data_IF_888784788190
#
_entry.id   IF_888784788190
#
_cell.length_a   1.000
_cell.length_b   1.000
_cell.length_c   1.000
_cell.angle_alpha   90.00
_cell.angle_beta   90.00
_cell.angle_gamma   90.00
#
_symmetry.space_group_name_H-M   'P 1'
#
loop_
_entity.id
_entity.type
_entity.pdbx_description
1 polymer ?
#
# COMPACT_ATOMS: atom_id res chain seq x y z
N UNK A 1 -5.85 22.08 -0.41
CA UNK A 1 -5.50 20.66 0.48
C UNK A 1 -4.60 21.28 1.12
N UNK A 2 -4.42 21.18 2.15
CA UNK A 2 -2.98 21.49 3.09
C UNK A 2 -2.79 20.05 3.95
N UNK A 3 -2.09 18.82 3.06
CA UNK A 3 -1.34 18.10 3.33
C UNK A 3 -0.42 18.18 4.49
N UNK A 4 -0.69 18.14 5.90
CA UNK A 4 0.59 17.91 6.64
C UNK A 4 1.51 16.50 6.34
N UNK A 5 2.94 16.85 6.24
CA UNK A 5 3.92 15.44 6.67
C UNK A 5 3.78 14.31 7.58
N UNK A 6 2.58 14.73 8.43
CA UNK A 6 1.96 13.86 9.50
C UNK A 6 0.92 12.44 9.32
N UNK A 7 0.38 13.14 7.52
CA UNK A 7 -1.19 12.43 7.22
C UNK A 7 -0.58 11.69 6.10
N UNK A 8 -1.34 10.24 6.02
CA UNK A 8 -1.05 9.36 4.47
C UNK A 8 -2.87 9.19 4.62
N UNK A 9 -2.72 9.53 2.96
CA UNK A 9 -4.62 10.00 2.01
C UNK A 9 -4.60 8.66 1.25
N UNK A 10 -4.89 7.51 1.40
CA UNK A 10 -5.44 6.72 0.20
C UNK A 10 -6.97 6.82 -0.51
N UNK A 11 -6.60 7.40 -1.57
CA UNK A 11 -8.35 7.34 -2.18
C UNK A 11 -7.96 6.21 -2.86
N UNK A 12 -9.00 5.02 -2.48
CA UNK A 12 -9.72 3.65 -3.11
C UNK A 12 -10.85 3.84 -3.37
N UNK A 13 -11.29 3.16 -4.66
CA UNK A 13 -12.85 3.04 -5.25
C UNK A 13 -12.68 1.48 -4.92
N UNK A 14 -13.68 1.66 -3.16
CA UNK A 14 -14.25 -0.05 -3.16
C UNK A 14 -16.03 -0.31 -3.32
N UNK A 15 -15.99 -1.76 -3.63
CA UNK A 15 -16.88 -2.52 -4.11
C UNK A 15 -17.14 -2.09 -5.43
N UNK A 16 -18.14 -3.06 -5.74
CA UNK A 16 -18.62 -3.30 -7.22
C UNK A 16 -18.71 -1.87 -8.32
N UNK A 17 -18.86 -0.84 -7.30
CA UNK A 17 -19.79 0.06 -8.05
C UNK A 17 -17.95 1.20 -7.86
N UNK A 18 -16.92 0.79 -7.40
CA UNK A 18 -15.87 2.06 -7.80
C UNK A 18 -16.24 3.21 -6.82
N UNK A 19 -16.71 3.16 -5.90
CA UNK A 19 -16.97 4.70 -5.24
C UNK A 19 -15.95 5.25 -4.88
N UNK A 20 -15.51 6.34 -4.47
CA UNK A 20 -13.93 6.47 -4.14
C UNK A 20 -14.16 7.28 -2.78
N UNK A 21 -13.46 6.53 -2.30
CA UNK A 21 -13.63 6.41 -0.49
C UNK A 21 -12.10 6.98 -0.01
N UNK A 22 -12.12 8.43 0.48
CA UNK A 22 -10.46 8.80 1.12
C UNK A 22 -10.78 8.32 2.21
N UNK A 23 -9.79 7.52 2.88
CA UNK A 23 -9.35 6.55 3.71
C UNK A 23 -8.15 7.62 4.33
N UNK A 24 -7.77 7.64 5.58
CA UNK A 24 -7.17 8.56 6.12
C UNK A 24 -6.58 8.02 6.73
N UNK A 25 -5.10 8.12 8.06
CA UNK A 25 -4.47 7.38 8.76
C UNK A 25 -3.90 8.51 9.42
N UNK A 26 -3.50 9.14 10.64
CA UNK A 26 -2.59 9.71 11.54
C UNK A 26 -1.47 8.94 11.95
N UNK A 27 -1.70 7.57 11.99
CA UNK A 27 -0.14 6.98 12.78
C UNK A 27 0.86 6.15 11.93
N UNK A 28 1.30 6.54 10.57
CA UNK A 28 2.29 5.92 9.47
C UNK A 28 1.50 4.51 9.13
N UNK A 29 0.18 4.52 8.97
CA UNK A 29 -0.14 3.15 8.65
C UNK A 29 -1.28 2.65 8.98
N UNK A 30 -1.50 2.83 10.60
CA UNK A 30 -2.30 2.27 11.23
C UNK A 30 -3.94 2.80 11.51
N UNK A 31 -4.95 2.12 11.84
CA UNK A 31 -6.29 2.92 12.28
C UNK A 31 -6.71 3.38 11.22
N UNK A 32 -7.14 2.55 9.71
CA UNK A 32 -7.08 3.75 8.96
C UNK A 32 -8.86 4.06 9.21
N UNK A 33 -9.39 4.86 9.04
CA UNK A 33 -10.79 5.10 8.88
C UNK A 33 -11.44 6.12 7.69
N UNK A 34 -12.64 5.78 7.25
CA UNK A 34 -12.70 6.24 5.93
C UNK A 34 -13.65 7.76 6.56
N UNK A 35 -13.35 8.83 5.57
CA UNK A 35 -13.67 10.06 5.35
C UNK A 35 -14.37 10.57 4.57
N UNK A 36 -15.62 10.46 4.78
CA UNK A 36 -16.53 10.59 2.51
C UNK A 36 -16.72 12.34 2.88
N UNK A 37 -16.23 12.82 3.88
CA UNK A 37 -16.36 14.07 3.81
C UNK A 37 -15.42 14.83 2.87
N UNK A 38 -14.37 14.18 2.75
CA UNK A 38 -12.78 14.45 2.23
C UNK A 38 -13.12 14.38 0.93
N UNK A 39 -14.31 13.54 0.34
CA UNK A 39 -14.17 13.19 -1.43
C UNK A 39 -15.26 14.43 -1.58
N UNK A 40 -15.50 15.39 -1.23
CA UNK A 40 -16.90 16.62 -1.26
C UNK A 40 -15.82 17.38 -2.09
N UNK A 41 -14.83 17.85 -1.85
CA UNK A 41 -13.86 18.82 -2.42
C UNK A 41 -13.42 18.41 -3.21
N UNK A 42 -12.61 17.33 -3.63
CA UNK A 42 -11.77 16.47 -4.54
C UNK A 42 -12.65 17.12 -6.23
N UNK A 43 -12.17 18.19 -6.89
CA UNK A 43 -12.63 18.10 -8.54
C UNK A 43 -12.45 17.13 -9.03
N UNK A 44 -12.84 16.13 -9.84
CA UNK A 44 -12.40 15.38 -11.06
C UNK A 44 -11.39 15.78 -12.01
N UNK A 45 -10.93 17.21 -12.09
CA UNK A 45 -9.41 17.31 -12.10
C UNK A 45 -8.01 16.54 -11.39
N UNK A 46 -8.59 17.09 -9.88
CA UNK A 46 -7.22 16.06 -9.08
C UNK A 46 -7.24 14.76 -9.11
N UNK A 47 -8.11 14.04 -9.92
CA UNK A 47 -8.48 12.61 -9.72
C UNK A 47 -7.33 12.00 -10.70
N UNK A 48 -6.00 12.13 -11.12
CA UNK A 48 -5.37 11.78 -12.25
C UNK A 48 -5.83 10.68 -13.25
N UNK A 49 -6.47 10.94 -14.11
CA UNK A 49 -6.55 9.47 -14.66
C UNK A 49 -6.28 7.72 -14.22
N UNK A 50 -7.37 7.09 -13.65
CA UNK A 50 -7.39 6.41 -12.77
C UNK A 50 -6.18 5.61 -12.29
N UNK A 51 -6.02 6.07 -11.12
CA UNK A 51 -4.88 4.79 -10.75
C UNK A 51 -5.32 3.81 -9.75
N UNK A 52 -5.62 2.51 -11.48
CA UNK A 52 -5.84 1.44 -10.57
C UNK A 52 -5.27 0.30 -10.65
N UNK A 53 -4.50 -0.31 -9.56
CA UNK A 53 -4.44 -1.24 -9.24
C UNK A 53 -4.80 -2.19 -8.72
N UNK A 54 -5.09 -2.99 -9.06
CA UNK A 54 -5.90 -4.51 -9.09
C UNK A 54 -5.32 -5.41 -7.37
N UNK A 55 -6.26 -5.95 -6.73
CA UNK A 55 -5.54 -6.73 -5.51
C UNK A 55 -4.90 -5.67 -4.77
N UNK A 56 -4.46 -4.46 -4.16
CA UNK A 56 -4.50 -3.77 -3.25
C UNK A 56 -4.35 -4.48 -1.71
N UNK A 57 -3.56 -5.19 -1.03
CA UNK A 57 -4.22 -5.44 0.47
C UNK A 57 -3.94 -4.13 1.71
N UNK A 58 -2.47 -3.70 1.44
CA UNK A 58 -1.91 -2.92 2.30
C UNK A 58 -0.78 -2.02 1.37
N UNK A 59 -0.55 -0.59 1.59
CA UNK A 59 0.54 0.33 1.43
C UNK A 59 1.52 1.02 2.65
N UNK A 60 2.73 1.83 2.36
CA UNK A 60 3.31 1.66 3.39
C UNK A 60 3.44 3.48 3.02
N UNK A 61 3.51 4.06 3.58
CA UNK A 61 4.34 5.69 2.91
C UNK A 61 5.80 6.14 3.02
N UNK A 62 6.80 6.36 1.81
CA UNK A 62 7.94 6.91 2.08
C UNK A 62 8.32 8.14 1.46
N UNK A 63 8.98 9.11 1.73
CA UNK A 63 9.33 10.15 1.14
C UNK A 63 9.12 10.19 0.07
N UNK A 64 9.66 9.45 -0.92
CA UNK A 64 9.70 9.32 -2.52
C UNK A 64 8.49 8.75 -3.21
N UNK A 65 7.62 8.41 -1.98
CA UNK A 65 6.45 7.83 -2.75
C UNK A 65 5.66 6.75 -1.93
N UNK A 66 5.34 5.57 -2.15
CA UNK A 66 4.29 4.74 -1.26
C UNK A 66 4.54 3.24 -2.22
N UNK A 67 4.40 2.34 -1.16
CA UNK A 67 5.55 0.79 -1.42
C UNK A 67 3.80 0.69 -1.06
N UNK A 68 3.49 -0.93 -1.97
CA UNK A 68 1.97 -1.44 -2.51
C UNK A 68 2.27 -2.59 -2.10
N UNK A 69 1.56 -3.49 -0.98
CA UNK A 69 1.27 -4.86 -1.04
C UNK A 69 -0.01 -5.32 -2.00
N UNK A 70 0.04 -6.26 -2.83
CA UNK A 70 -0.79 -6.79 -4.10
C UNK A 70 -0.64 -7.84 -3.56
N UNK A 71 -2.12 -8.83 -3.67
CA UNK A 71 -2.18 -10.11 -3.66
C UNK A 71 -3.23 -10.34 -4.55
N UNK A 72 -3.06 -11.43 -5.51
CA UNK A 72 -3.62 -12.20 -6.78
C UNK A 72 -2.67 -11.49 -8.10
N UNK A 73 -1.56 -10.80 -7.89
CA UNK A 73 -1.10 -10.47 -9.19
C UNK A 73 -0.60 -11.92 -9.32
N UNK A 74 -0.40 -11.55 -11.15
CA UNK A 74 -0.29 -12.93 -11.88
C UNK A 74 1.82 -12.62 -11.90
N UNK A 75 1.51 -14.09 -11.85
CA UNK A 75 3.48 -14.17 -11.49
C UNK A 75 3.89 -14.23 -10.15
N UNK A 76 3.18 -13.53 -8.85
CA UNK A 76 3.10 -13.99 -7.93
C UNK A 76 2.08 -15.07 -6.95
N UNK A 77 2.94 -15.84 -6.60
CA UNK A 77 2.04 -16.87 -5.79
C UNK A 77 1.44 -16.45 -4.44
N UNK A 78 2.24 -15.66 -4.06
CA UNK A 78 1.75 -14.54 -3.04
C UNK A 78 1.49 -13.02 -2.83
N UNK A 79 2.21 -12.62 -2.04
CA UNK A 79 2.60 -11.07 -2.32
C UNK A 79 3.71 -10.21 -2.61
N UNK A 80 2.71 -9.33 -4.36
CA UNK A 80 3.54 -8.67 -4.75
C UNK A 80 3.49 -7.67 -4.32
N UNK A 81 5.02 -6.73 -4.05
CA UNK A 81 5.71 -5.47 -3.93
C UNK A 81 5.55 -4.21 -4.76
N UNK A 82 4.90 -3.82 -5.31
CA UNK A 82 5.27 -2.47 -6.24
C UNK A 82 5.62 -1.04 -5.49
N UNK A 83 6.39 -0.19 -5.96
CA UNK A 83 6.25 1.36 -5.68
C UNK A 83 5.96 2.44 -6.52
N UNK A 84 5.19 2.96 -5.86
CA UNK A 84 5.01 3.88 -6.97
C UNK A 84 5.41 5.38 -6.37
N UNK A 85 6.14 6.38 -7.18
CA UNK A 85 6.82 7.39 -6.52
C UNK A 85 5.94 8.41 -6.42
N UNK A 86 6.23 9.61 -6.01
CA UNK A 86 5.96 10.67 -5.74
C UNK A 86 5.71 11.27 -7.03
N UNK A 87 4.40 11.89 -7.49
CA UNK A 87 3.48 12.70 -8.63
C UNK A 87 3.65 11.27 -9.71
N UNK A 88 3.98 10.18 -9.53
CA UNK A 88 3.76 9.42 -10.56
C UNK A 88 2.14 8.77 -10.87
N UNK A 89 2.05 8.01 -12.10
CA UNK A 89 0.68 7.73 -12.57
C UNK A 89 0.71 6.26 -11.95
N UNK A 90 -0.10 4.84 -12.20
CA UNK A 90 -0.14 3.72 -12.03
C UNK A 90 0.49 3.40 -12.64
N UNK A 91 0.96 3.61 -13.82
CA UNK A 91 1.74 2.96 -15.35
C UNK A 91 3.55 3.21 -14.77
N UNK A 92 3.19 3.68 -14.00
CA UNK A 92 5.17 4.24 -13.28
C UNK A 92 5.24 3.09 -11.79
N UNK A 93 4.24 2.49 -11.61
CA UNK A 93 4.63 1.59 -10.21
C UNK A 93 5.56 0.62 -10.79
N UNK A 94 6.70 0.79 -10.22
CA UNK A 94 8.16 -0.08 -10.42
C UNK A 94 7.72 -1.41 -9.86
N UNK A 95 7.52 -2.65 -10.20
CA UNK A 95 7.67 -3.83 -9.23
C UNK A 95 8.77 -4.07 -8.59
N UNK A 96 8.61 -4.38 -6.94
CA UNK A 96 10.00 -4.49 -6.07
C UNK A 96 10.30 -5.87 -6.08
N UNK A 97 9.32 -6.76 -5.82
CA UNK A 97 9.51 -8.62 -5.77
C UNK A 97 8.32 -8.64 -5.47
N UNK A 98 8.25 -10.83 -4.90
CA UNK A 98 7.37 -11.54 -4.70
C UNK A 98 7.78 -11.87 -3.15
N UNK A 99 6.81 -12.12 -2.01
CA UNK A 99 6.93 -13.42 -1.36
C UNK A 99 5.56 -13.98 -1.53
N UNK A 100 6.28 -14.84 -2.09
CA UNK A 100 5.97 -16.37 -2.51
C UNK A 100 5.23 -17.54 -1.46
N UNK A 101 5.51 -16.85 0.18
CA UNK A 101 5.38 -17.71 1.33
C UNK A 101 3.85 -17.33 1.68
N UNK A 102 3.17 -16.41 1.47
CA UNK A 102 2.17 -15.91 1.69
C UNK A 102 0.90 -15.69 1.04
N UNK A 103 0.46 -16.83 0.73
CA UNK A 103 -0.38 -17.39 -0.52
C UNK A 103 -1.87 -17.61 -0.17
N UNK A 104 -2.24 -16.78 1.36
CA UNK A 104 -3.80 -16.71 1.83
C UNK A 104 -3.24 -15.46 2.75
N UNK A 105 -3.32 -14.43 2.24
CA UNK A 105 -3.32 -13.57 3.93
C UNK A 105 -4.91 -13.30 3.76
N UNK A 106 -5.32 -13.67 5.13
CA UNK A 106 -6.32 -13.40 5.78
C UNK A 106 -5.90 -11.71 6.29
N UNK A 107 -4.47 -11.45 7.14
CA UNK A 107 -4.71 -10.22 7.61
C UNK A 107 -3.29 -9.67 7.34
N UNK A 108 -2.96 -8.72 6.43
CA UNK A 108 -1.61 -8.01 6.13
C UNK A 108 -1.33 -6.26 6.61
N UNK A 109 -0.39 -6.03 7.33
CA UNK A 109 0.28 -4.77 7.51
C UNK A 109 1.59 -4.84 6.82
N UNK A 110 1.91 -3.10 6.16
CA UNK A 110 3.63 -3.11 5.34
C UNK A 110 3.31 -2.19 6.28
N UNK A 111 4.49 -1.77 6.79
CA UNK A 111 5.21 -0.59 7.38
C UNK A 111 6.51 -0.38 6.44
N UNK A 112 6.95 0.81 6.44
CA UNK A 112 8.70 1.25 6.29
C UNK A 112 9.11 1.98 7.45
N UNK A 113 10.32 1.87 7.66
CA UNK A 113 11.10 2.24 8.46
C UNK A 113 12.55 2.16 8.68
N UNK A 114 13.46 3.41 8.28
CA UNK A 114 14.60 3.64 7.90
C UNK A 114 15.21 2.63 7.01
N UNK A 115 14.45 2.96 5.52
CA UNK A 115 14.74 2.28 4.32
C UNK A 115 14.50 0.21 4.90
N UNK A 116 14.04 -0.39 5.32
CA UNK A 116 13.76 -1.35 5.95
C UNK A 116 12.08 -1.24 5.43
N UNK A 117 11.54 -2.64 4.99
CA UNK A 117 10.41 -2.83 5.18
C UNK A 117 9.71 -4.07 6.27
N UNK A 118 9.08 -3.97 6.36
CA UNK A 118 8.34 -5.17 7.52
C UNK A 118 6.89 -5.29 7.25
N UNK A 119 7.05 -6.28 7.26
CA UNK A 119 5.50 -7.08 6.99
C UNK A 119 5.12 -7.89 7.84
N UNK A 120 3.88 -7.46 8.62
CA UNK A 120 2.70 -8.65 9.53
C UNK A 120 2.29 -9.33 7.75
N UNK A 121 1.57 -10.18 8.07
CA UNK A 121 1.05 -11.46 7.46
C UNK A 121 0.69 -12.35 8.16
N UNK A 122 -1.02 -12.42 8.52
CA UNK A 122 -1.51 -13.39 9.11
C UNK A 122 -1.13 -13.71 10.87
N UNK A 123 0.14 -14.63 11.09
CA UNK A 123 0.46 -14.84 12.18
C UNK A 123 2.36 -14.65 11.95
N UNK A 124 3.01 -14.33 10.96
CA UNK A 124 4.39 -14.37 10.67
C UNK A 124 4.35 -12.95 10.41
N UNK A 125 5.59 -12.62 10.76
CA UNK A 125 6.38 -11.39 10.47
C UNK A 125 7.44 -11.09 9.91
N UNK A 126 7.74 -10.71 8.69
CA UNK A 126 8.65 -10.74 7.21
C UNK A 126 9.26 -9.02 7.48
N UNK A 127 10.83 -9.24 7.59
CA UNK A 127 11.37 -8.20 6.96
C UNK A 127 12.39 -8.27 5.68
N UNK A 128 12.53 -6.89 5.03
CA UNK A 128 13.19 -6.93 3.64
C UNK A 128 13.97 -5.24 3.49
N UNK A 129 15.45 -5.60 3.76
CA UNK A 129 16.85 -4.33 3.89
C UNK A 129 16.51 -4.03 2.13
N UNK A 130 16.40 -4.48 1.53
CA UNK A 130 16.76 -4.04 0.04
C UNK A 130 15.20 -4.18 -1.07
N UNK A 131 14.85 -3.41 -0.81
CA UNK A 131 13.10 -3.07 -1.06
C UNK A 131 12.57 -3.95 -1.47
N UNK A 132 12.18 -5.10 -0.82
CA UNK A 132 11.09 -5.71 -1.04
C UNK A 132 11.83 -7.03 -1.98
N UNK A 133 13.07 -6.91 -2.75
CA UNK A 133 13.29 -7.95 -3.78
C UNK A 133 13.59 -9.58 -2.72
N UNK A 134 14.06 -9.27 -1.57
CA UNK A 134 13.86 -10.71 -0.84
C UNK A 134 13.21 -10.57 0.57
N UNK A 135 12.97 -11.29 1.41
CA UNK A 135 12.73 -11.44 2.20
C UNK A 135 13.03 -12.36 3.27
N UNK A 136 13.19 -11.65 4.94
CA UNK A 136 13.52 -12.75 5.57
C UNK A 136 12.19 -13.19 6.54
N UNK A 137 12.24 -14.63 6.98
CA UNK A 137 10.96 -14.38 8.25
C UNK A 137 11.88 -13.95 9.33
N UNK A 138 10.92 -13.34 10.56
CA UNK A 138 11.16 -12.91 11.74
C UNK A 138 11.06 -14.24 12.68
N UNK A 139 11.96 -14.81 13.10
CA UNK A 139 11.73 -16.26 14.12
C UNK A 139 11.51 -15.77 15.57
N UNK A 140 10.70 -15.86 16.25
CA UNK A 140 10.43 -15.79 17.45
C UNK A 140 11.35 -16.38 18.35
N UNK A 141 12.08 -16.09 19.06
CA UNK A 141 12.80 -16.52 20.40
C UNK A 141 12.17 -16.85 21.51
#
# INVERSE_FOLDING_TARGET
MVVTDSQVNVLARVESGCTPTAVSTFTQGEFWQAYPDRTSNLSAAILPSDIHIPGIYAVAKKDSGVDIAVFGDTGCSGVRFKNLPTGSSSAGAADLGCLAAVTSPTALALAVSGGELWLWANNDLYTSADNAATWKKVERS
#
